data_IF_125390864567
#
_entry.id   IF_125390864567
#
_cell.length_a   1.000
_cell.length_b   1.000
_cell.length_c   1.000
_cell.angle_alpha   90.00
_cell.angle_beta   90.00
_cell.angle_gamma   90.00
#
_symmetry.space_group_name_H-M   'P 1'
#
loop_
_entity.id
_entity.type
_entity.pdbx_description
1 polymer ?
#
# COMPACT_ATOMS: atom_id res chain seq x y z
N UNK A 1 32.63 -14.95 0.90
CA UNK A 1 32.14 -15.06 -0.24
C UNK A 1 31.34 -15.88 0.31
N UNK A 2 30.15 -15.40 -0.23
CA UNK A 2 28.46 -16.06 -0.22
C UNK A 2 27.86 -16.27 -0.94
N UNK A 3 28.07 -17.48 -1.39
CA UNK A 3 27.08 -18.04 -2.66
C UNK A 3 25.78 -17.80 -2.42
N UNK A 4 25.08 -16.50 -2.93
CA UNK A 4 23.58 -16.41 -3.81
C UNK A 4 23.25 -17.50 -4.33
N UNK A 5 22.79 -18.83 -3.86
CA UNK A 5 21.98 -19.56 -4.46
C UNK A 5 20.58 -19.35 -4.94
N UNK A 6 20.12 -18.75 -6.17
CA UNK A 6 18.99 -18.18 -6.94
C UNK A 6 18.48 -19.56 -7.43
N UNK A 7 17.53 -19.67 -7.20
CA UNK A 7 15.70 -20.89 -7.22
C UNK A 7 15.22 -20.09 -8.54
N UNK A 8 15.35 -20.67 -9.22
CA UNK A 8 15.06 -20.30 -10.78
C UNK A 8 13.54 -21.35 -10.34
N UNK A 9 12.86 -20.65 -10.49
CA UNK A 9 10.96 -21.25 -10.17
C UNK A 9 10.68 -21.18 -11.82
N UNK A 10 10.17 -22.27 -12.30
CA UNK A 10 9.74 -22.40 -13.72
C UNK A 10 8.27 -22.21 -13.26
N UNK A 11 7.49 -21.45 -13.75
CA UNK A 11 6.30 -21.18 -13.86
C UNK A 11 5.84 -22.00 -14.89
N UNK A 12 4.75 -22.91 -15.45
CA UNK A 12 4.23 -23.42 -16.36
C UNK A 12 3.25 -22.16 -16.99
N UNK A 13 3.15 -21.55 -17.78
CA UNK A 13 2.00 -21.12 -18.94
C UNK A 13 2.34 -19.31 -19.09
N UNK A 14 3.84 -18.79 -18.56
CA UNK A 14 4.30 -17.56 -18.53
C UNK A 14 5.34 -17.59 -19.96
N UNK A 15 4.88 -17.28 -21.06
CA UNK A 15 5.92 -16.78 -21.94
C UNK A 15 6.74 -15.37 -21.57
N UNK A 16 8.16 -16.30 -21.44
CA UNK A 16 9.14 -15.12 -21.60
C UNK A 16 9.03 -14.19 -22.78
N UNK A 17 8.99 -12.85 -22.08
CA UNK A 17 8.88 -11.72 -23.50
C UNK A 17 10.67 -11.94 -23.86
N UNK A 18 10.91 -12.25 -25.14
CA UNK A 18 12.46 -12.11 -25.59
C UNK A 18 12.27 -10.60 -26.04
N UNK A 19 13.37 -10.13 -24.71
CA UNK A 19 14.13 -8.87 -25.29
C UNK A 19 15.49 -9.03 -25.74
N UNK A 20 15.78 -8.56 -27.16
CA UNK A 20 17.12 -9.09 -27.63
C UNK A 20 17.39 -7.83 -28.09
N UNK A 21 18.54 -7.42 -28.10
CA UNK A 21 19.71 -5.72 -28.73
C UNK A 21 19.16 -5.79 -29.98
N UNK A 22 20.14 -4.90 -30.50
CA UNK A 22 19.70 -4.05 -31.53
C UNK A 22 20.40 -5.46 -33.10
N UNK A 23 21.74 -5.96 -32.18
CA UNK A 23 22.44 -7.11 -32.57
C UNK A 23 21.93 -8.57 -32.62
N UNK A 24 20.84 -8.43 -32.16
CA UNK A 24 19.93 -10.05 -31.87
C UNK A 24 20.62 -10.56 -30.95
N UNK A 25 21.12 -9.77 -29.92
CA UNK A 25 21.89 -10.74 -28.63
C UNK A 25 20.80 -10.75 -27.44
N UNK A 26 21.09 -12.18 -26.84
CA UNK A 26 19.88 -12.19 -25.84
C UNK A 26 20.10 -11.44 -24.95
N UNK A 27 19.46 -10.23 -24.29
CA UNK A 27 19.48 -9.58 -23.42
C UNK A 27 19.01 -10.51 -22.16
N UNK A 28 20.10 -11.23 -20.83
CA UNK A 28 19.30 -11.13 -19.56
C UNK A 28 19.16 -10.14 -18.81
N UNK A 29 17.67 -9.48 -18.89
CA UNK A 29 17.37 -8.29 -18.09
C UNK A 29 17.48 -8.87 -16.59
N UNK A 30 18.50 -8.18 -15.88
CA UNK A 30 17.96 -8.51 -14.12
C UNK A 30 16.76 -8.29 -13.49
N UNK A 31 15.64 -8.70 -13.61
CA UNK A 31 14.53 -8.41 -12.75
C UNK A 31 14.30 -8.38 -11.21
N UNK A 32 14.13 -7.23 -10.51
CA UNK A 32 13.95 -7.73 -9.19
C UNK A 32 12.72 -7.41 -8.97
N UNK A 33 11.58 -8.47 -7.91
CA UNK A 33 10.81 -8.76 -8.05
C UNK A 33 10.72 -8.88 -6.16
N UNK A 34 9.43 -7.76 -5.85
CA UNK A 34 9.25 -7.24 -4.14
C UNK A 34 7.51 -7.38 -4.24
N UNK A 35 7.56 -7.90 -2.87
CA UNK A 35 6.21 -8.61 -2.40
C UNK A 35 6.07 -8.02 -1.26
N UNK A 36 4.67 -7.91 -0.82
CA UNK A 36 4.31 -8.38 0.52
C UNK A 36 5.08 -8.61 1.55
N UNK A 37 4.94 -9.23 2.67
CA UNK A 37 6.04 -10.01 3.59
C UNK A 37 5.05 -10.86 3.87
N UNK A 38 3.59 -10.70 3.81
CA UNK A 38 3.19 -11.79 4.70
C UNK A 38 1.53 -11.09 3.56
N UNK A 39 1.01 -12.57 3.77
CA UNK A 39 -1.12 -12.67 3.40
C UNK A 39 -1.57 -13.31 3.69
N UNK A 40 -2.69 -12.74 4.18
CA UNK A 40 -3.83 -14.19 4.41
C UNK A 40 -4.57 -14.47 3.28
N UNK A 41 -5.01 -15.31 3.27
CA UNK A 41 -6.17 -15.78 1.98
C UNK A 41 -7.20 -16.26 2.61
N UNK A 42 -8.31 -16.39 1.99
CA UNK A 42 -9.45 -17.29 2.14
C UNK A 42 -10.91 -16.28 3.46
N UNK A 43 -12.04 -17.07 3.35
CA UNK A 43 -12.92 -16.38 4.19
C UNK A 43 -12.80 -16.10 5.50
N UNK A 44 -12.89 -14.99 6.12
CA UNK A 44 -12.62 -14.56 7.26
C UNK A 44 -11.31 -14.49 7.98
N UNK A 45 -10.47 -14.05 6.55
CA UNK A 45 -8.68 -13.32 6.76
C UNK A 45 -9.13 -12.29 7.78
N UNK A 46 -10.35 -11.52 7.83
CA UNK A 46 -9.47 -10.09 8.42
C UNK A 46 -9.75 -10.14 9.91
N UNK A 47 -9.92 -11.70 10.28
CA UNK A 47 -9.89 -11.90 11.99
C UNK A 47 -8.53 -12.38 12.35
N UNK A 48 -7.71 -12.38 11.38
CA UNK A 48 -5.79 -12.74 11.97
C UNK A 48 -5.77 -11.25 12.34
N UNK A 49 -6.49 -9.90 11.95
CA UNK A 49 -5.74 -8.32 12.47
C UNK A 49 -5.38 -8.48 14.11
N UNK A 50 -6.39 -8.68 14.53
CA UNK A 50 -6.24 -8.82 15.93
C UNK A 50 -4.68 -9.13 16.37
N UNK A 51 -4.74 -10.41 16.23
CA UNK A 51 -3.54 -11.19 16.58
C UNK A 51 -2.32 -10.50 15.68
N UNK A 52 -2.35 -9.86 14.59
CA UNK A 52 -1.34 -9.32 13.92
C UNK A 52 -0.49 -8.08 14.94
N UNK A 53 -1.66 -6.89 14.98
CA UNK A 53 -1.52 -6.12 15.82
C UNK A 53 -0.98 -6.23 17.23
N UNK A 54 -1.25 -7.15 18.24
CA UNK A 54 -1.19 -7.71 19.02
C UNK A 54 0.21 -8.10 19.36
N UNK A 55 0.56 -8.88 18.47
CA UNK A 55 2.03 -9.57 18.15
C UNK A 55 3.51 -8.61 18.50
N UNK A 56 2.86 -7.49 17.61
CA UNK A 56 3.67 -6.29 17.27
C UNK A 56 3.81 -5.21 18.42
N UNK A 57 2.43 -5.45 19.01
CA UNK A 57 2.53 -4.30 20.25
C UNK A 57 1.52 -2.59 20.17
N UNK A 58 1.13 -3.04 18.96
CA UNK A 58 0.60 -1.78 18.28
C UNK A 58 -0.33 -1.59 19.12
N UNK A 59 -1.02 0.21 19.27
CA UNK A 59 -2.31 0.49 20.56
C UNK A 59 -3.48 0.84 19.73
N UNK A 60 -2.93 1.89 18.70
CA UNK A 60 -3.90 2.46 18.07
C UNK A 60 -3.92 2.51 16.28
N UNK A 61 -5.22 2.21 15.61
CA UNK A 61 -5.14 1.91 13.89
C UNK A 61 -5.73 3.44 13.58
N UNK A 62 -5.00 3.88 12.18
CA UNK A 62 -5.13 4.60 11.58
C UNK A 62 -6.13 4.11 10.15
N UNK A 63 -7.51 3.91 10.48
CA UNK A 63 -8.28 3.31 9.64
C UNK A 63 -8.32 4.43 8.33
N UNK A 64 -8.15 3.88 7.05
CA UNK A 64 -8.50 4.38 6.06
C UNK A 64 -9.45 3.90 5.05
N UNK A 65 -10.54 4.52 4.63
CA UNK A 65 -11.35 3.59 3.93
C UNK A 65 -12.26 4.84 2.90
N UNK A 66 -12.66 4.04 1.84
CA UNK A 66 -13.63 5.29 1.38
C UNK A 66 -15.29 5.73 1.65
N UNK A 67 -15.65 7.00 1.53
CA UNK A 67 -17.03 7.57 2.29
C UNK A 67 -18.13 6.15 1.81
N UNK A 68 -18.18 5.64 1.07
CA UNK A 68 -19.10 4.53 0.43
C UNK A 68 -19.08 3.16 1.03
N UNK A 69 -17.93 2.56 1.17
CA UNK A 69 -17.46 1.40 2.07
C UNK A 69 -17.99 1.66 3.66
N UNK A 70 -17.28 2.84 4.41
CA UNK A 70 -18.10 3.35 5.18
C UNK A 70 -19.84 2.89 5.54
N UNK A 71 -20.90 3.79 4.90
CA UNK A 71 -21.44 3.88 4.78
C UNK A 71 -22.65 2.64 4.13
N UNK A 72 -22.11 1.83 3.73
CA UNK A 72 -22.83 0.45 3.59
C UNK A 72 -22.01 -0.64 4.66
N UNK A 73 -21.31 -0.54 5.44
CA UNK A 73 -20.89 -0.93 6.73
C UNK A 73 -19.67 -2.01 6.25
N UNK A 74 -19.30 -1.97 4.90
CA UNK A 74 -17.76 -3.10 4.38
C UNK A 74 -16.89 -2.65 5.69
N UNK A 75 -16.74 -1.63 5.88
CA UNK A 75 -15.47 -0.98 7.01
C UNK A 75 -15.80 -1.48 8.16
N UNK A 76 -17.27 -1.31 8.76
CA UNK A 76 -17.70 -1.70 10.12
C UNK A 76 -16.91 -3.22 10.56
N UNK A 77 -17.05 -4.11 9.30
CA UNK A 77 -16.56 -5.50 9.65
C UNK A 77 -15.40 -5.34 10.47
N UNK A 78 -14.54 -4.32 9.83
CA UNK A 78 -12.93 -4.47 10.48
C UNK A 78 -12.83 -3.16 11.79
N UNK A 79 -13.77 -2.15 12.00
CA UNK A 79 -13.72 -1.66 12.85
C UNK A 79 -14.21 -2.07 14.19
N UNK A 80 -15.67 -2.70 14.23
CA UNK A 80 -15.85 -3.60 15.18
C UNK A 80 -14.90 -4.86 15.96
N UNK A 81 -14.58 -5.28 14.76
CA UNK A 81 -13.82 -6.13 15.23
C UNK A 81 -12.30 -5.71 16.37
N UNK A 82 -12.04 -4.60 15.96
CA UNK A 82 -11.02 -3.72 16.73
C UNK A 82 -11.35 -3.36 18.10
N UNK A 83 -12.98 -2.98 17.87
CA UNK A 83 -13.00 -2.48 19.14
C UNK A 83 -13.43 -3.82 20.06
N UNK A 84 -14.30 -4.52 19.65
CA UNK A 84 -14.21 -6.40 20.15
C UNK A 84 -12.86 -6.63 20.83
N UNK A 85 -11.93 -6.58 20.37
CA UNK A 85 -10.36 -6.72 21.00
C UNK A 85 -9.82 -5.47 21.61
N UNK A 86 -10.50 -4.31 21.66
CA UNK A 86 -10.00 -3.38 22.65
C UNK A 86 -8.74 -2.23 21.83
N UNK A 87 -8.53 -2.59 20.77
CA UNK A 87 -7.73 -1.94 19.72
C UNK A 87 -8.58 -0.54 19.43
N UNK A 88 -7.55 0.14 19.96
CA UNK A 88 -8.25 2.33 19.75
C UNK A 88 -8.00 2.17 17.73
N UNK A 89 -8.81 2.86 17.86
CA UNK A 89 -8.61 3.52 16.68
C UNK A 89 -9.24 5.14 15.62
N UNK A 90 -8.36 5.87 14.64
CA UNK A 90 -9.41 6.57 14.08
C UNK A 90 -9.58 6.33 12.90
N UNK A 91 -10.95 6.70 12.37
CA UNK A 91 -11.70 6.70 11.07
C UNK A 91 -11.80 7.35 10.41
N UNK A 92 -10.51 7.38 9.12
CA UNK A 92 -10.50 8.86 8.01
C UNK A 92 -11.22 8.18 6.75
N UNK A 93 -12.09 8.98 6.41
CA UNK A 93 -13.08 8.59 5.04
C UNK A 93 -12.91 9.95 3.85
N UNK A 94 -12.07 10.71 3.96
CA UNK A 94 -11.86 11.42 2.82
C UNK A 94 -11.20 10.95 1.93
N UNK A 95 -10.88 9.38 1.28
CA UNK A 95 -10.77 9.12 0.13
C UNK A 95 -11.58 9.04 -0.97
N UNK A 96 -10.99 9.74 -2.07
CA UNK A 96 -12.03 10.13 -3.20
C UNK A 96 -11.70 9.15 -4.23
N UNK A 97 -12.08 8.51 -5.59
CA UNK A 97 -11.95 7.52 -6.36
C UNK A 97 -10.64 8.71 -7.24
N UNK A 98 -9.44 8.38 -8.07
CA UNK A 98 -7.90 8.89 -7.91
C UNK A 98 -8.21 9.95 -7.20
N UNK A 99 -7.21 9.31 -6.15
CA UNK A 99 -7.08 10.09 -5.42
C UNK A 99 -6.04 11.00 -5.81
N UNK A 100 -6.10 12.41 -4.78
CA UNK A 100 -5.48 13.93 -5.32
C UNK A 100 -4.33 13.96 -4.50
N UNK A 101 -3.22 14.48 -4.95
CA UNK A 101 -2.09 15.38 -3.92
C UNK A 101 -3.07 15.69 -2.72
N UNK A 102 -4.28 16.60 -2.66
CA UNK A 102 -4.73 17.30 -1.65
C UNK A 102 -5.29 16.23 -0.48
N UNK A 103 -5.83 15.17 -1.02
CA UNK A 103 -6.24 14.24 -0.54
C UNK A 103 -4.95 12.98 0.14
N UNK A 104 -4.28 13.36 -0.42
CA UNK A 104 -2.56 12.34 0.25
C UNK A 104 -2.26 13.41 1.63
N UNK A 105 -2.27 14.73 1.61
CA UNK A 105 -1.93 15.50 2.58
C UNK A 105 -2.93 15.50 3.44
N UNK A 106 -4.38 15.84 3.16
CA UNK A 106 -5.24 15.71 4.28
C UNK A 106 -5.19 14.80 5.07
N UNK A 107 -4.66 13.17 4.72
CA UNK A 107 -4.58 12.27 4.96
C UNK A 107 -3.01 12.23 5.97
N UNK A 108 -2.06 12.60 5.64
CA UNK A 108 -0.70 12.90 6.40
C UNK A 108 -0.94 13.64 7.72
N UNK A 109 -2.10 14.83 7.31
CA UNK A 109 -2.63 15.15 8.49
C UNK A 109 -2.99 14.85 9.63
N UNK A 110 -4.36 14.16 9.25
CA UNK A 110 -5.03 13.44 9.89
C UNK A 110 -4.58 12.10 10.51
N UNK A 111 -3.84 11.59 9.75
CA UNK A 111 -2.62 10.52 10.44
C UNK A 111 -1.71 11.11 11.67
N UNK A 112 -1.15 12.07 11.83
CA UNK A 112 -0.20 12.77 12.91
C UNK A 112 -1.16 13.52 13.84
N UNK A 113 -1.94 14.03 13.76
CA UNK A 113 -3.40 14.23 14.59
C UNK A 113 -4.09 13.41 15.33
N UNK A 114 -4.27 11.99 14.85
CA UNK A 114 -4.56 11.04 15.12
C UNK A 114 -4.04 9.93 16.43
N UNK A 115 -2.84 10.34 16.45
CA UNK A 115 -1.64 9.59 17.47
C UNK A 115 -1.77 7.69 16.82
N UNK A 116 -2.15 7.40 15.58
CA UNK A 116 -2.02 6.11 15.48
C UNK A 116 -0.47 5.67 15.33
N UNK A 117 -0.33 4.27 15.66
CA UNK A 117 1.00 3.78 15.65
C UNK A 117 1.31 2.85 14.23
N UNK A 118 -0.03 2.55 13.65
CA UNK A 118 -0.02 1.73 12.43
C UNK A 118 -1.02 2.10 11.47
N UNK A 119 -1.34 1.59 10.33
CA UNK A 119 -2.59 1.88 9.45
C UNK A 119 -2.98 0.74 9.01
N UNK A 120 -4.60 0.73 8.81
CA UNK A 120 -5.24 -0.04 7.71
C UNK A 120 -5.93 0.55 6.66
N UNK A 121 -5.83 -0.04 5.52
CA UNK A 121 -6.39 0.52 4.45
C UNK A 121 -7.49 -0.61 4.11
N UNK A 122 -8.56 -0.12 3.93
CA UNK A 122 -9.67 -1.04 3.63
C UNK A 122 -10.91 -0.02 1.79
N UNK A 123 -10.56 -1.32 1.10
CA UNK A 123 -11.03 -0.58 -0.43
C UNK A 123 -10.48 -1.11 -1.41
N UNK A 124 -10.69 -0.33 -2.71
CA UNK A 124 -10.03 -0.93 -3.94
C UNK A 124 -8.79 0.08 -4.04
N UNK A 125 -8.24 0.00 -5.29
CA UNK A 125 -6.95 1.04 -5.82
C UNK A 125 -7.12 2.14 -5.04
N UNK A 126 -7.80 2.96 -4.82
CA UNK A 126 -7.98 4.05 -4.95
C UNK A 126 -7.56 4.15 -3.09
N UNK A 127 -7.92 3.48 -2.12
CA UNK A 127 -8.00 3.20 -1.16
C UNK A 127 -6.50 3.20 -0.67
N UNK A 128 -5.98 1.96 -1.32
CA UNK A 128 -4.65 1.83 -1.65
C UNK A 128 -3.75 2.24 -1.61
N UNK A 129 -3.44 2.71 -2.72
CA UNK A 129 -2.88 4.32 -3.35
C UNK A 129 -2.71 5.31 -2.16
N UNK A 130 -3.60 6.33 -1.65
CA UNK A 130 -3.90 6.62 -0.83
C UNK A 130 -2.99 6.72 0.76
N UNK A 131 -2.92 5.41 0.76
CA UNK A 131 -2.64 4.81 2.33
C UNK A 131 -1.01 4.70 1.94
N UNK A 132 -0.97 4.46 1.01
CA UNK A 132 0.72 4.14 0.51
C UNK A 132 1.55 5.67 0.57
N UNK A 133 0.65 6.52 -0.09
CA UNK A 133 1.48 7.74 -0.35
C UNK A 133 1.35 8.45 1.34
N UNK A 134 0.36 8.05 1.94
CA UNK A 134 0.37 8.62 3.37
C UNK A 134 1.86 8.01 4.34
N UNK A 135 1.45 6.41 4.17
CA UNK A 135 2.61 6.34 4.57
C UNK A 135 3.78 6.19 4.55
N UNK A 136 4.16 6.64 3.46
CA UNK A 136 5.74 6.50 3.27
C UNK A 136 5.86 8.34 3.52
N UNK A 137 4.75 9.35 3.37
CA UNK A 137 5.17 10.39 3.36
C UNK A 137 5.36 10.38 5.14
N UNK A 138 4.84 10.05 6.20
CA UNK A 138 4.70 9.68 7.69
C UNK A 138 6.52 10.07 7.79
N UNK A 139 6.80 8.39 7.12
CA UNK A 139 8.67 7.92 7.60
C UNK A 139 9.56 8.97 7.46
N UNK A 140 8.89 9.61 5.87
CA UNK A 140 9.98 10.10 5.03
C UNK A 140 9.29 11.80 4.69
N UNK A 141 9.48 12.50 5.67
CA UNK A 141 8.64 13.60 5.78
C UNK A 141 9.68 14.66 4.59
N UNK A 142 10.50 14.54 4.23
CA UNK A 142 11.47 15.55 3.36
C UNK A 142 10.82 15.16 1.95
N UNK A 143 9.67 14.20 1.62
CA UNK A 143 9.11 13.50 0.48
C UNK A 143 7.27 14.20 0.66
N UNK A 144 7.40 15.22 1.85
CA UNK A 144 5.83 16.22 1.91
C UNK A 144 5.47 16.93 0.84
N UNK A 145 6.45 17.02 -0.18
CA UNK A 145 5.59 17.59 -1.77
C UNK A 145 5.60 16.24 -2.64
N UNK A 146 4.08 16.06 -2.80
CA UNK A 146 3.75 14.46 -3.23
C UNK A 146 4.25 14.20 -4.51
N UNK A 147 4.55 15.71 -5.40
CA UNK A 147 4.87 15.12 -6.37
C UNK A 147 6.55 14.71 -6.72
N UNK A 148 7.21 14.59 -5.52
CA UNK A 148 8.48 14.03 -5.53
C UNK A 148 8.75 13.06 -5.40
N UNK A 149 7.79 12.78 -4.84
CA UNK A 149 7.39 10.91 -5.04
C UNK A 149 7.20 10.33 -6.75
N UNK A 150 7.25 11.13 -7.44
CA UNK A 150 6.84 10.53 -9.31
C UNK A 150 8.13 9.36 -9.42
N UNK A 151 7.23 8.75 -9.93
CA UNK A 151 8.82 7.43 -10.66
C UNK A 151 8.86 6.70 -9.90
N UNK A 152 10.44 6.31 -9.41
CA UNK A 152 11.21 5.86 -8.26
C UNK A 152 12.22 6.81 -7.43
N UNK A 153 10.92 7.23 -6.08
CA UNK A 153 11.61 8.44 -5.30
C UNK A 153 12.77 7.37 -4.43
N UNK A 154 13.76 8.05 -4.12
CA UNK A 154 15.15 7.61 -3.28
C UNK A 154 14.54 7.72 -1.46
N UNK A 155 13.17 7.09 -1.33
CA UNK A 155 12.86 6.92 -0.01
C UNK A 155 13.68 6.31 0.77
N UNK A 156 14.22 6.52 1.98
CA UNK A 156 15.09 5.33 3.26
C UNK A 156 14.36 4.68 4.10
N UNK A 157 13.04 5.06 4.21
CA UNK A 157 12.57 3.97 5.56
C UNK A 157 11.18 3.64 4.17
N UNK A 158 11.11 2.66 5.44
CA UNK A 158 9.48 2.03 5.23
C UNK A 158 8.71 2.52 5.27
N UNK A 159 7.12 2.21 4.70
CA UNK A 159 6.07 3.20 4.97
C UNK A 159 6.15 2.57 6.45
N UNK A 160 4.40 3.47 7.14
CA UNK A 160 4.21 2.90 8.32
C UNK A 160 3.57 1.45 8.31
N UNK A 161 3.70 0.57 9.54
CA UNK A 161 3.31 -0.53 9.29
C UNK A 161 1.61 -0.62 8.55
N UNK A 162 1.41 -1.37 7.73
CA UNK A 162 -0.04 -0.96 6.90
C UNK A 162 -0.47 -2.56 6.88
N UNK A 163 -1.99 -2.95 7.01
CA UNK A 163 -2.34 -3.86 6.74
C UNK A 163 -3.65 -3.69 5.90
N UNK A 164 -3.73 -4.21 4.51
CA UNK A 164 -4.46 -4.00 3.29
C UNK A 164 -5.42 -5.03 3.32
N UNK A 165 -6.50 -3.94 2.95
CA UNK A 165 -7.97 -5.22 3.06
C UNK A 165 -8.48 -4.68 2.00
N UNK A 166 -8.60 -5.60 0.90
CA UNK A 166 -8.66 -4.72 -0.42
C UNK A 166 -10.30 -5.38 -0.86
N UNK A 167 -10.89 -4.45 -1.02
CA UNK A 167 -12.70 -5.02 -1.27
C UNK A 167 -12.78 -5.16 -2.47
N UNK A 168 -12.17 -4.76 -3.53
CA UNK A 168 -11.61 -5.35 -5.14
C UNK A 168 -10.89 -6.22 -5.71
N UNK A 169 -10.95 -7.31 -6.48
CA UNK A 169 -10.32 -7.73 -7.47
C UNK A 169 -9.63 -7.16 -8.29
N UNK A 170 -8.60 -7.70 -8.84
CA UNK A 170 -7.50 -7.67 -10.06
C UNK A 170 -6.40 -6.23 -10.32
N UNK A 171 -6.88 -5.82 -8.67
CA UNK A 171 -5.68 -3.75 -9.11
C UNK A 171 -4.48 -4.64 -8.01
N UNK A 172 -4.37 -5.29 -7.67
CA UNK A 172 -3.18 -6.23 -7.14
C UNK A 172 -2.31 -4.81 -6.13
N UNK A 173 -3.47 -3.63 -5.76
CA UNK A 173 -2.38 -3.11 -5.17
C UNK A 173 -2.00 -2.89 -3.63
N UNK A 174 -2.70 -3.80 -3.10
CA UNK A 174 -2.23 -4.11 -1.75
C UNK A 174 -1.04 -5.06 -1.69
N UNK A 175 -0.15 -5.51 -2.96
CA UNK A 175 0.70 -6.14 -3.39
C UNK A 175 1.91 -5.72 -4.03
N UNK A 176 1.40 -4.40 -4.83
CA UNK A 176 2.56 -3.67 -6.13
C UNK A 176 3.13 -2.93 -4.60
N UNK A 177 4.52 -2.40 -5.67
CA UNK A 177 5.32 -1.58 -4.88
C UNK A 177 4.37 0.07 -5.67
N UNK A 178 3.54 0.14 -6.41
CA UNK A 178 3.11 0.99 -7.24
C UNK A 178 2.32 1.66 -6.56
N UNK A 179 1.90 2.86 -7.12
CA UNK A 179 0.35 4.08 -6.57
C UNK A 179 0.35 4.82 -7.36
N UNK A 180 -0.76 5.17 -7.59
CA UNK A 180 -1.13 6.23 -9.03
C UNK A 180 -2.20 7.48 -7.89
N UNK A 181 -1.73 8.87 -7.87
CA UNK A 181 -1.53 10.02 -7.75
C UNK A 181 -2.12 10.79 -8.68
N UNK A 182 -3.25 11.38 -8.24
CA UNK A 182 -3.82 12.86 -9.90
C UNK A 182 -3.25 14.50 -9.41
N UNK A 183 -2.45 14.96 -10.28
CA UNK A 183 -2.15 16.18 -9.87
C UNK A 183 -3.34 17.01 -10.59
N UNK A 184 -4.21 17.52 -10.17
CA UNK A 184 -5.26 18.47 -10.27
C UNK A 184 -5.10 19.20 -11.51
N UNK A 185 -3.74 20.16 -10.66
CA UNK A 185 -3.13 21.42 -11.15
C UNK A 185 -2.67 21.12 -12.71
N UNK A 186 -2.18 20.06 -13.06
CA UNK A 186 -1.18 19.66 -13.80
C UNK A 186 -2.29 18.99 -15.03
N UNK A 187 -3.24 18.67 -14.01
CA UNK A 187 -4.23 18.27 -15.18
C UNK A 187 -3.93 16.73 -15.69
N UNK A 188 -3.02 15.48 -14.80
CA UNK A 188 -2.17 14.42 -15.27
C UNK A 188 -2.46 13.44 -13.56
N UNK A 189 -2.44 12.35 -14.11
CA UNK A 189 -2.01 10.95 -13.02
C UNK A 189 -0.72 10.92 -13.37
N UNK A 190 0.10 10.32 -11.87
CA UNK A 190 1.55 10.00 -12.32
C UNK A 190 1.75 8.73 -11.22
N UNK A 191 2.85 8.33 -11.92
CA UNK A 191 2.68 6.43 -11.20
C UNK A 191 3.98 7.17 -10.11
N UNK A 192 3.55 6.39 -8.72
CA UNK A 192 5.10 6.46 -8.30
C UNK A 192 5.61 4.97 -7.83
N UNK A 193 6.77 4.68 -7.59
CA UNK A 193 7.31 3.44 -7.53
C UNK A 193 8.09 3.33 -6.35
N UNK A 194 7.76 2.74 -5.26
CA UNK A 194 8.26 2.54 -3.61
C UNK A 194 8.35 1.46 -3.31
N UNK A 195 9.79 0.44 -3.27
CA UNK A 195 9.90 -0.59 -2.57
C UNK A 195 9.82 -0.50 -1.64
N UNK A 196 10.02 0.31 -0.47
CA UNK A 196 9.71 0.79 0.72
C UNK A 196 8.38 0.59 1.52
N UNK A 197 7.20 0.54 -0.01
CA UNK A 197 5.93 0.81 0.74
C UNK A 197 5.19 -0.46 0.70
N UNK A 198 5.50 -1.72 0.77
CA UNK A 198 5.44 -2.92 1.11
C UNK A 198 6.00 -3.52 2.11
#
# INVERSE_FOLDING_TARGET
MQFIHMLCFRIQGVRAVRVVDMKGDRIMAVNRFVLNGISYHGHGAIKEIPGIVNSKGFKKAFVASDPDLVKFGVTAKVTDLLKENGIEYELYSDIKPNPTIENVLHGVDAYKASGADFMITIGGGSSMDTGKAIGIIINNPEFADVRSLEGVAPTKKRTVFTIAVPTTGGTGAESTINYVITDVEKKRKFVCVDPNDI
#
